data_IF_080502613734
#
_entry.id   IF_080502613734
#
_cell.length_a   1.000
_cell.length_b   1.000
_cell.length_c   1.000
_cell.angle_alpha   90.00
_cell.angle_beta   90.00
_cell.angle_gamma   90.00
#
_symmetry.space_group_name_H-M   'P 1'
#
loop_
_entity.id
_entity.type
_entity.pdbx_description
1 polymer ?
#
# COMPACT_ATOMS: atom_id res chain seq x y z
N UNK A 1 20.61 23.74 -6.99
CA UNK A 1 19.58 23.66 -6.68
C UNK A 1 18.43 23.60 -7.12
N UNK A 2 17.44 22.87 -7.16
CA UNK A 2 16.67 23.16 -8.08
C UNK A 2 15.63 23.88 -7.71
N UNK A 3 14.99 24.85 -8.47
CA UNK A 3 14.25 25.83 -8.74
C UNK A 3 13.33 26.37 -7.36
N UNK A 4 13.98 26.35 -6.04
CA UNK A 4 12.91 26.47 -4.72
C UNK A 4 12.35 25.20 -4.84
N UNK A 5 12.40 24.10 -5.30
CA UNK A 5 12.19 22.50 -5.36
C UNK A 5 12.36 21.79 -4.38
N UNK A 6 12.18 20.97 -3.28
CA UNK A 6 12.95 20.25 -2.42
C UNK A 6 12.24 18.45 -3.40
N UNK A 7 13.27 17.64 -3.10
CA UNK A 7 12.73 15.92 -3.26
C UNK A 7 12.47 15.69 -1.98
N UNK A 8 11.29 14.89 -2.34
CA UNK A 8 10.21 13.70 -0.96
C UNK A 8 10.82 13.46 -0.05
N UNK A 9 11.93 12.75 -0.42
CA UNK A 9 12.88 12.04 0.69
C UNK A 9 13.49 13.36 1.66
N UNK A 10 14.24 14.35 0.62
CA UNK A 10 14.64 15.37 1.65
C UNK A 10 13.91 15.97 2.41
N UNK A 11 12.52 16.55 1.70
CA UNK A 11 11.46 16.99 2.82
C UNK A 11 11.61 16.64 4.40
N UNK A 12 11.18 14.72 4.27
CA UNK A 12 10.84 14.38 5.33
C UNK A 12 12.05 14.07 6.00
N UNK A 13 13.33 13.79 5.39
CA UNK A 13 14.79 13.94 6.56
C UNK A 13 14.69 15.41 7.51
N UNK A 14 14.40 16.78 6.59
CA UNK A 14 14.79 17.55 7.36
C UNK A 14 13.41 17.75 8.34
N UNK A 15 12.37 17.32 8.14
CA UNK A 15 11.46 17.45 9.23
C UNK A 15 11.67 16.41 9.91
N UNK A 16 12.01 15.52 10.12
CA UNK A 16 12.83 14.19 11.13
C UNK A 16 14.27 14.66 11.50
N UNK A 17 14.85 15.95 11.32
CA UNK A 17 16.07 16.38 12.06
C UNK A 17 15.48 17.57 12.47
N UNK A 18 14.77 18.70 12.61
CA UNK A 18 15.15 19.77 12.26
C UNK A 18 13.43 20.77 13.30
N UNK A 19 12.36 19.33 13.30
CA UNK A 19 11.22 19.83 13.62
C UNK A 19 10.48 18.76 15.38
N UNK A 20 10.23 19.49 16.05
CA UNK A 20 9.78 18.65 17.20
C UNK A 20 8.70 18.35 17.45
N UNK A 21 7.70 19.17 16.88
CA UNK A 21 6.08 18.90 17.25
C UNK A 21 5.34 18.03 15.92
N UNK A 22 4.40 17.22 16.02
CA UNK A 22 3.52 17.39 15.23
C UNK A 22 3.15 17.99 13.91
N UNK A 23 2.87 18.80 14.45
CA UNK A 23 2.03 20.05 14.27
C UNK A 23 3.12 21.06 12.93
N UNK A 24 4.09 21.10 13.19
CA UNK A 24 5.07 21.53 12.74
C UNK A 24 5.49 20.61 11.99
N UNK A 25 5.76 19.37 11.82
CA UNK A 25 6.04 18.83 10.69
C UNK A 25 4.71 18.64 9.96
N UNK A 26 3.41 18.39 10.22
CA UNK A 26 2.53 18.06 9.34
C UNK A 26 2.30 19.42 8.61
N UNK A 27 2.79 20.78 9.10
CA UNK A 27 2.71 21.89 8.14
C UNK A 27 3.69 22.36 7.50
N UNK A 28 4.85 22.17 7.76
CA UNK A 28 6.16 22.15 6.82
C UNK A 28 5.50 20.82 5.47
N UNK A 29 5.25 19.74 5.87
CA UNK A 29 5.20 18.63 4.70
C UNK A 29 4.00 18.51 4.07
N UNK A 30 3.21 19.49 4.38
CA UNK A 30 1.66 19.61 3.88
C UNK A 30 1.75 20.93 2.89
N UNK A 31 3.04 22.06 3.26
CA UNK A 31 3.14 23.41 1.95
C UNK A 31 4.31 23.53 1.52
N UNK A 32 5.22 22.59 1.83
CA UNK A 32 6.66 22.86 1.05
C UNK A 32 6.59 22.44 -0.29
N UNK A 33 6.72 23.13 -1.36
CA UNK A 33 7.03 22.85 -2.66
C UNK A 33 8.11 21.55 -2.76
N UNK A 34 7.57 20.75 -3.46
CA UNK A 34 8.32 19.72 -3.78
C UNK A 34 8.05 19.37 -5.42
N UNK A 35 9.69 18.40 -5.86
CA UNK A 35 9.46 18.19 -6.81
C UNK A 35 8.69 17.28 -7.97
N UNK A 36 7.84 16.11 -6.56
CA UNK A 36 7.07 14.92 -7.76
C UNK A 36 5.48 14.79 -6.84
N UNK A 37 4.28 14.67 -7.06
CA UNK A 37 3.22 14.08 -6.37
C UNK A 37 3.85 13.03 -5.46
N UNK A 38 2.79 12.70 -4.25
CA UNK A 38 3.08 10.91 -3.33
C UNK A 38 2.74 11.62 -2.55
N UNK A 39 2.64 10.72 -1.67
CA UNK A 39 1.74 10.22 0.10
C UNK A 39 2.34 10.18 1.01
N UNK A 40 2.64 11.20 2.43
CA UNK A 40 2.99 11.01 3.67
C UNK A 40 2.08 10.79 4.35
N UNK A 41 2.84 9.71 4.94
CA UNK A 41 1.59 9.14 6.48
C UNK A 41 2.50 9.39 7.62
N UNK A 42 2.16 10.08 8.45
CA UNK A 42 2.63 11.05 9.70
C UNK A 42 1.46 10.64 10.55
N UNK A 43 2.67 10.62 12.16
CA UNK A 43 1.86 10.02 13.65
C UNK A 43 2.53 10.51 14.32
N UNK A 44 2.24 10.80 15.33
CA UNK A 44 2.59 11.99 16.39
C UNK A 44 2.37 11.01 17.77
N UNK A 45 2.19 11.88 18.74
CA UNK A 45 2.40 10.97 20.40
C UNK A 45 0.82 11.09 20.69
N UNK A 46 0.56 12.31 20.51
CA UNK A 46 -1.18 12.68 20.93
C UNK A 46 -2.21 12.19 20.41
N UNK A 47 -3.59 12.22 20.99
CA UNK A 47 -4.92 11.74 20.40
C UNK A 47 -5.22 12.77 19.12
N UNK A 48 -5.88 11.52 17.97
CA UNK A 48 -5.68 12.17 16.69
C UNK A 48 -4.49 12.88 16.05
N UNK A 49 -3.25 12.54 16.50
CA UNK A 49 -1.83 12.97 15.77
C UNK A 49 -1.74 11.93 15.22
N UNK A 50 -2.72 11.40 13.59
CA UNK A 50 -1.84 10.39 12.93
C UNK A 50 -2.84 10.89 11.56
N UNK A 51 -2.15 11.40 10.08
CA UNK A 51 -2.62 11.84 9.03
C UNK A 51 -2.09 10.93 7.48
N UNK A 52 -2.61 10.80 6.83
CA UNK A 52 -2.15 10.85 5.44
C UNK A 52 -2.32 12.62 4.35
N UNK A 53 -1.25 12.22 4.29
CA UNK A 53 -0.67 14.00 3.30
C UNK A 53 -0.56 13.75 1.98
N UNK A 54 -1.90 13.62 1.45
CA UNK A 54 -1.62 13.67 -0.07
C UNK A 54 -0.90 14.75 -0.60
N UNK A 55 0.39 14.45 -1.70
CA UNK A 55 0.81 15.87 -1.96
C UNK A 55 1.17 16.27 -3.57
N UNK A 56 0.61 17.18 -3.79
CA UNK A 56 0.91 17.90 -5.32
C UNK A 56 2.07 18.95 -5.17
N UNK A 57 3.07 19.10 -6.35
CA UNK A 57 3.90 20.11 -6.15
C UNK A 57 4.23 21.10 -5.55
N UNK A 58 3.22 21.64 -4.97
CA UNK A 58 2.61 23.45 -4.49
C UNK A 58 1.84 23.17 -3.04
N UNK A 59 1.83 21.82 -2.48
CA UNK A 59 1.22 21.86 -1.80
C UNK A 59 0.26 20.22 -1.31
N UNK A 60 -0.89 20.36 -0.32
CA UNK A 60 -1.58 19.23 -0.37
C UNK A 60 -2.93 19.11 -0.72
N UNK A 61 -3.05 17.83 -1.77
CA UNK A 61 -4.04 18.01 -2.21
C UNK A 61 -5.26 17.17 -1.23
N UNK A 62 -5.27 16.71 -0.40
CA UNK A 62 -5.62 15.98 0.15
C UNK A 62 -5.14 15.74 1.90
N UNK A 63 -5.91 15.95 2.99
CA UNK A 63 -5.10 15.78 4.11
C UNK A 63 -6.52 14.46 4.82
N UNK A 64 -6.19 13.47 4.96
CA UNK A 64 -7.07 12.15 5.60
C UNK A 64 -6.58 11.95 7.06
N UNK A 65 -6.96 12.66 7.91
CA UNK A 65 -6.57 12.43 9.36
C UNK A 65 -7.48 11.55 10.22
N UNK A 66 -6.53 11.08 11.05
CA UNK A 66 -8.15 10.32 12.39
C UNK A 66 -8.37 11.24 13.05
N UNK A 67 -9.68 10.31 13.12
CA UNK A 67 -10.70 11.49 13.93
C UNK A 67 -11.45 10.34 15.12
N UNK A 68 -10.70 10.37 16.18
CA UNK A 68 -11.61 9.68 17.18
C UNK A 68 -13.20 10.21 17.67
N UNK A 69 -13.56 11.27 17.10
CA UNK A 69 -14.73 11.52 17.78
C UNK A 69 -15.77 11.01 16.41
N UNK A 70 -15.32 10.69 15.81
CA UNK A 70 -16.83 9.79 14.62
C UNK A 70 -16.29 8.97 14.51
N UNK A 71 -15.49 8.11 15.47
CA UNK A 71 -14.90 6.51 15.47
C UNK A 71 -13.71 5.77 15.01
N UNK A 72 -13.21 7.31 14.14
CA UNK A 72 -12.24 6.71 12.66
C UNK A 72 -10.67 6.47 13.44
N UNK A 73 -10.33 5.09 14.03
CA UNK A 73 -9.20 5.05 14.20
C UNK A 73 -7.91 4.63 13.61
N UNK A 74 -8.06 4.62 12.17
CA UNK A 74 -6.69 4.68 11.52
C UNK A 74 -7.22 5.19 10.33
N UNK A 75 -6.13 5.69 9.63
CA UNK A 75 -5.92 5.65 8.18
C UNK A 75 -4.87 4.54 7.33
N UNK A 76 -5.70 4.52 6.13
CA UNK A 76 -5.00 3.42 5.52
C UNK A 76 -4.41 4.47 4.32
N UNK A 77 -3.03 4.13 3.42
CA UNK A 77 -2.83 5.14 2.18
C UNK A 77 -1.57 3.57 1.33
N UNK A 78 -2.03 3.65 -0.09
CA UNK A 78 -1.37 2.36 -0.73
C UNK A 78 -0.63 3.55 -1.54
N UNK A 79 -1.15 3.80 -3.07
CA UNK A 79 -0.67 4.23 -4.25
C UNK A 79 -1.25 4.90 -5.48
N UNK A 80 -2.64 5.49 -4.74
CA UNK A 80 -3.73 5.91 -5.18
C UNK A 80 -4.38 6.89 -4.23
N UNK A 81 -5.10 7.78 -5.07
CA UNK A 81 -5.99 8.81 -4.06
C UNK A 81 -7.42 8.65 -3.53
N UNK A 82 -7.42 8.02 -2.55
CA UNK A 82 -8.38 7.24 -1.89
C UNK A 82 -9.75 7.92 -1.70
N UNK A 83 -9.55 9.26 -2.09
CA UNK A 83 -10.95 10.22 -1.85
C UNK A 83 -11.36 10.22 -3.25
N UNK A 84 -11.34 10.17 -4.36
CA UNK A 84 -11.29 10.10 -5.67
C UNK A 84 -11.73 8.89 -5.83
N UNK A 85 -10.87 7.69 -5.90
CA UNK A 85 -10.88 6.49 -6.61
C UNK A 85 -11.64 5.48 -5.56
N UNK A 86 -10.99 5.97 -4.26
CA UNK A 86 -11.68 4.48 -3.38
C UNK A 86 -10.38 3.99 -3.07
N UNK A 87 -10.66 2.95 -2.00
CA UNK A 87 -9.98 2.10 -1.41
C UNK A 87 -10.20 0.88 -2.39
N UNK A 88 -9.28 -0.08 -3.32
CA UNK A 88 -9.22 -0.72 -3.55
C UNK A 88 -7.99 -1.89 -3.47
N UNK A 89 -8.07 -3.08 -3.36
CA UNK A 89 -6.74 -3.89 -3.60
C UNK A 89 -6.02 -4.05 -2.43
N UNK A 90 -4.89 -3.51 -2.63
CA UNK A 90 -3.78 -3.61 -1.10
C UNK A 90 -4.59 -2.21 -0.22
N UNK A 91 -5.55 -1.90 -0.50
CA UNK A 91 -5.77 -0.82 0.57
C UNK A 91 -7.26 -1.35 0.67
N UNK A 92 -7.86 -2.28 0.47
CA UNK A 92 -9.44 -2.54 0.67
C UNK A 92 -9.08 -3.71 1.79
N UNK A 93 -8.16 -4.61 1.57
CA UNK A 93 -7.62 -6.07 2.38
C UNK A 93 -7.22 -5.48 3.78
N UNK A 94 -6.39 -3.70 3.58
CA UNK A 94 -5.68 -3.85 5.27
C UNK A 94 -6.98 -3.30 5.74
N UNK A 95 -7.78 -2.53 4.98
CA UNK A 95 -9.19 -1.73 5.73
C UNK A 95 -10.08 -2.72 6.01
N UNK A 96 -10.08 -4.21 5.84
CA UNK A 96 -11.24 -4.56 5.96
C UNK A 96 -10.46 -6.00 6.95
N UNK A 97 -8.74 -5.76 6.80
CA UNK A 97 -8.27 -6.60 8.52
C UNK A 97 -7.98 -5.90 9.53
N UNK A 98 -8.17 -4.55 9.47
CA UNK A 98 -8.07 -3.69 10.35
C UNK A 98 -9.23 -3.41 10.98
N UNK A 99 -10.44 -3.43 10.01
CA UNK A 99 -11.96 -3.48 10.67
C UNK A 99 -12.25 -5.02 11.60
N UNK A 100 -11.65 -6.09 11.15
CA UNK A 100 -12.00 -7.57 11.52
C UNK A 100 -11.10 -7.54 12.97
N UNK A 101 -10.10 -7.07 13.04
CA UNK A 101 -9.10 -6.68 14.21
C UNK A 101 -9.66 -6.31 15.28
N UNK A 102 -10.21 -5.03 14.87
CA UNK A 102 -10.76 -3.89 15.75
C UNK A 102 -9.74 -2.95 16.54
N UNK A 103 -10.21 -2.11 16.86
CA UNK A 103 -9.31 -1.12 17.80
C UNK A 103 -8.79 -1.48 19.30
N UNK A 104 -9.65 -2.56 19.70
CA UNK A 104 -8.84 -3.01 21.27
C UNK A 104 -7.66 -4.01 20.80
N UNK A 105 -7.91 -4.67 20.34
CA UNK A 105 -7.01 -5.53 19.78
C UNK A 105 -5.78 -5.62 18.74
N UNK A 106 -5.66 -4.02 17.77
CA UNK A 106 -4.68 -3.52 17.60
C UNK A 106 -3.25 -3.24 18.53
N UNK A 107 -2.45 -4.02 17.85
CA UNK A 107 -0.85 -3.87 18.48
C UNK A 107 0.30 -3.83 17.57
N UNK A 108 1.42 -4.01 17.60
CA UNK A 108 2.38 -4.15 17.01
C UNK A 108 2.86 -5.30 16.37
N UNK A 109 2.08 -6.72 16.82
CA UNK A 109 2.12 -7.99 16.78
C UNK A 109 1.48 -8.28 15.44
N UNK A 110 -0.11 -7.85 15.73
CA UNK A 110 -1.48 -8.23 14.96
C UNK A 110 -1.52 -7.22 14.01
N UNK A 111 -1.19 -5.64 14.04
CA UNK A 111 -0.94 -5.01 13.27
C UNK A 111 -0.09 -5.04 11.73
N UNK A 112 1.36 -6.23 12.00
CA UNK A 112 1.99 -7.14 11.15
C UNK A 112 1.38 -7.82 10.79
N UNK A 113 1.19 -9.10 11.79
CA UNK A 113 0.84 -10.73 11.41
C UNK A 113 -0.56 -10.40 10.43
N UNK A 114 -1.67 -9.84 11.04
CA UNK A 114 -3.19 -9.92 10.53
C UNK A 114 -3.42 -8.77 9.90
N UNK A 115 -2.29 -7.79 9.50
CA UNK A 115 -2.87 -6.48 8.42
C UNK A 115 -1.68 -6.71 7.60
N UNK A 116 -0.46 -6.11 8.03
CA UNK A 116 0.65 -6.11 7.35
C UNK A 116 1.30 -6.85 6.18
N UNK A 117 1.13 -8.01 7.00
CA UNK A 117 1.79 -9.64 6.53
C UNK A 117 0.80 -10.73 5.92
N UNK A 118 -0.14 -10.44 5.79
CA UNK A 118 -1.41 -10.49 4.65
C UNK A 118 -1.46 -10.28 2.88
N UNK A 119 -2.27 -11.36 2.66
CA UNK A 119 -2.12 -10.37 0.66
C UNK A 119 -3.11 -10.26 0.54
N UNK A 120 -2.90 -9.13 -0.28
CA UNK A 120 -2.46 -8.59 -0.82
C UNK A 120 -1.30 -7.67 -0.45
N UNK A 121 -1.49 -7.10 0.93
CA UNK A 121 -0.64 -6.11 1.27
C UNK A 121 0.84 -6.62 1.33
N UNK A 122 1.24 -7.63 1.65
CA UNK A 122 2.40 -8.77 1.70
C UNK A 122 2.16 -9.30 0.29
N UNK A 123 3.32 -9.26 -0.76
CA UNK A 123 2.87 -9.42 -1.79
C UNK A 123 4.66 -9.43 -2.55
N UNK A 124 4.86 -9.99 -3.59
CA UNK A 124 6.08 -10.21 -4.43
C UNK A 124 7.30 -9.21 -4.30
N UNK A 125 6.54 -8.33 -4.51
CA UNK A 125 7.68 -6.62 -4.50
C UNK A 125 7.82 -6.15 -3.08
N UNK A 126 6.97 -6.76 -2.54
CA UNK A 126 7.43 -6.27 -0.85
C UNK A 126 9.55 -6.50 -0.73
N UNK A 127 9.29 -5.95 -0.07
CA UNK A 127 11.40 -5.56 0.04
C UNK A 127 11.33 -5.69 2.26
N UNK A 128 10.58 -5.14 2.79
CA UNK A 128 10.64 -5.26 4.06
C UNK A 128 9.54 -5.25 4.59
N UNK A 129 9.36 -4.77 5.85
CA UNK A 129 8.37 -4.57 6.91
C UNK A 129 8.45 -3.77 8.21
N UNK A 130 8.01 -2.58 8.22
CA UNK A 130 8.81 -1.81 9.45
C UNK A 130 7.41 -1.89 10.36
N UNK A 131 7.31 -2.02 11.48
CA UNK A 131 6.11 -0.83 12.70
C UNK A 131 7.11 0.22 13.51
N UNK A 132 7.04 1.10 13.42
CA UNK A 132 6.93 2.16 14.36
C UNK A 132 6.43 2.90 15.32
N UNK A 133 6.67 2.69 16.47
CA UNK A 133 5.78 3.73 17.71
C UNK A 133 6.68 4.79 18.02
N UNK A 134 6.01 6.34 17.82
CA UNK A 134 7.05 7.43 18.43
C UNK A 134 6.44 7.36 20.27
N UNK A 135 5.73 6.87 20.46
CA UNK A 135 5.68 7.41 22.38
C UNK A 135 6.93 6.49 22.81
N UNK A 136 7.07 5.32 22.31
CA UNK A 136 8.23 4.25 22.70
C UNK A 136 9.57 4.20 22.45
N UNK A 137 10.07 5.25 21.20
CA UNK A 137 10.64 5.29 19.99
C UNK A 137 10.89 4.45 19.57
N UNK A 138 10.16 3.16 19.77
CA UNK A 138 10.75 1.88 18.82
C UNK A 138 10.36 1.75 17.27
N UNK A 139 11.61 1.62 16.76
CA UNK A 139 11.69 0.64 15.03
C UNK A 139 12.01 -0.40 15.10
N UNK A 140 10.89 -1.26 14.24
CA UNK A 140 11.14 -2.63 14.50
C UNK A 140 10.79 -2.96 13.01
N UNK A 141 12.04 -3.41 12.37
CA UNK A 141 12.06 -3.55 10.91
C UNK A 141 12.39 -4.85 10.37
N UNK A 142 11.56 -5.75 9.58
CA UNK A 142 11.80 -6.88 9.44
C UNK A 142 12.34 -7.21 7.33
N UNK A 143 13.08 -7.61 7.37
CA UNK A 143 13.14 -8.37 6.25
C UNK A 143 11.81 -9.09 5.58
N UNK A 144 11.29 -9.34 4.57
CA UNK A 144 10.37 -10.15 3.90
C UNK A 144 10.75 -11.14 3.34
N UNK A 145 10.55 -12.28 2.80
CA UNK A 145 10.46 -13.08 1.71
C UNK A 145 8.93 -13.32 1.38
N UNK A 146 9.22 -13.48 0.26
CA UNK A 146 7.69 -13.70 -0.17
C UNK A 146 7.32 -15.10 -0.71
N UNK A 147 7.35 -16.11 0.40
CA UNK A 147 6.67 -17.10 -0.19
C UNK A 147 5.16 -17.50 -0.14
N UNK A 148 4.77 -17.37 -1.44
CA UNK A 148 3.43 -17.52 -1.77
C UNK A 148 2.94 -18.80 -1.32
N UNK A 149 1.66 -18.96 -0.08
CA UNK A 149 1.41 -20.19 -0.06
C UNK A 149 0.69 -21.12 -1.04
N UNK A 150 1.62 -21.40 -1.89
CA UNK A 150 0.90 -22.96 -2.62
C UNK A 150 1.09 -24.08 -1.95
N UNK A 151 0.65 -24.37 -1.15
CA UNK A 151 -0.30 -25.45 -1.73
C UNK A 151 -0.80 -26.13 -2.44
N UNK A 152 0.40 -26.52 -3.25
CA UNK A 152 0.01 -27.60 -4.00
C UNK A 152 -0.43 -28.80 -3.69
N UNK A 153 -1.64 -28.90 -3.69
CA UNK A 153 -2.81 -29.97 -3.66
C UNK A 153 -2.04 -30.95 -4.75
N UNK A 154 -1.35 -32.16 -4.11
CA UNK A 154 -0.19 -32.92 -5.34
C UNK A 154 -1.49 -32.90 -5.89
N UNK A 155 -1.58 -33.10 -7.48
CA UNK A 155 -1.91 -33.39 -8.93
C UNK A 155 -1.71 -34.94 -9.21
N UNK A 156 -2.32 -36.02 -8.60
CA UNK A 156 -2.05 -37.41 -8.36
C UNK A 156 -1.82 -37.51 -9.74
N UNK A 157 -0.45 -38.09 -10.00
CA UNK A 157 0.01 -38.81 -11.02
C UNK A 157 -0.76 -39.55 -12.10
N UNK A 158 -1.44 -38.53 -12.91
CA UNK A 158 -2.31 -39.76 -13.96
C UNK A 158 -1.26 -40.29 -14.93
N UNK A 159 -0.68 -41.44 -14.39
CA UNK A 159 0.05 -42.62 -15.46
C UNK A 159 -0.49 -42.88 -17.04
N UNK A 160 0.51 -41.90 -17.69
CA UNK A 160 -0.04 -41.90 -18.85
C UNK A 160 0.34 -43.33 -19.25
N UNK A 161 -0.68 -43.72 -19.81
CA UNK A 161 -0.82 -45.16 -20.65
C UNK A 161 -1.00 -44.86 -21.83
N UNK A 162 -0.51 -44.00 -22.82
CA UNK A 162 -0.69 -43.73 -24.27
C UNK A 162 -0.48 -44.68 -24.41
N UNK A 163 -2.06 -45.80 -24.97
CA UNK A 163 -1.54 -45.83 -26.57
C UNK A 163 -1.56 -45.49 -27.78
N UNK A 164 -0.86 -45.54 -28.57
CA UNK A 164 -0.87 -44.90 -29.86
C UNK A 164 -1.90 -45.20 -31.01
N UNK A 165 -2.49 -43.82 -31.39
CA UNK A 165 -3.34 -43.91 -32.14
C UNK A 165 -5.12 -43.78 -32.12
N UNK A 166 -5.53 -42.47 -32.00
CA UNK A 166 -6.81 -42.39 -32.67
C UNK A 166 -7.07 -41.13 -32.87
N UNK A 167 -6.86 -40.22 -34.36
CA UNK A 167 -7.34 -39.02 -34.85
C UNK A 167 -8.56 -38.77 -34.10
N UNK A 168 -8.39 -37.54 -33.33
CA UNK A 168 -9.47 -37.16 -32.75
C UNK A 168 -9.59 -35.45 -33.62
N UNK A 169 -10.84 -35.39 -34.64
CA UNK A 169 -11.30 -34.50 -35.54
C UNK A 169 -11.32 -33.15 -34.55
N UNK A 170 -10.87 -31.84 -34.88
CA UNK A 170 -10.98 -30.81 -34.53
C UNK A 170 -12.20 -30.07 -34.69
N UNK A 171 -13.19 -29.96 -34.17
CA UNK A 171 -14.75 -29.77 -34.12
C UNK A 171 -15.22 -29.03 -32.65
N UNK A 172 -14.77 -27.44 -32.39
CA UNK A 172 -15.47 -26.86 -31.83
C UNK A 172 -14.58 -25.58 -31.15
N UNK A 173 -13.96 -24.51 -31.58
CA UNK A 173 -13.44 -23.71 -31.51
C UNK A 173 -14.77 -22.43 -32.29
N UNK A 174 -15.15 -21.70 -31.07
CA UNK A 174 -15.95 -20.18 -31.34
C UNK A 174 -14.75 -19.48 -32.16
N UNK A 175 -15.27 -19.21 -33.76
CA UNK A 175 -15.04 -17.86 -34.25
C UNK A 175 -14.83 -16.56 -34.40
N UNK A 176 -14.73 -16.20 -32.86
CA UNK A 176 -14.83 -15.09 -32.99
C UNK A 176 -14.27 -14.31 -31.53
N UNK A 177 -12.75 -13.95 -31.29
CA UNK A 177 -11.90 -13.43 -30.33
C UNK A 177 -12.26 -12.08 -30.73
N UNK A 178 -12.17 -10.61 -30.14
CA UNK A 178 -12.13 -9.35 -31.02
C UNK A 178 -10.50 -9.04 -30.59
N UNK A 179 -9.96 -8.75 -31.93
CA UNK A 179 -8.59 -8.08 -31.84
C UNK A 179 -8.09 -6.80 -31.45
N UNK A 180 -7.64 -6.47 -30.49
CA UNK A 180 -7.21 -5.50 -29.54
C UNK A 180 -5.83 -4.88 -30.43
N UNK A 181 -5.92 -3.79 -31.01
CA UNK A 181 -5.46 -3.20 -31.60
C UNK A 181 -4.59 -2.22 -30.86
N UNK A 182 -3.42 -1.98 -31.10
CA UNK A 182 -2.99 -0.95 -30.08
C UNK A 182 -2.84 0.03 -31.13
N UNK A 183 -3.27 0.91 -31.27
CA UNK A 183 -2.96 2.39 -31.80
C UNK A 183 -2.05 3.41 -31.08
N UNK A 184 -0.75 3.58 -31.63
CA UNK A 184 0.25 4.37 -30.97
C UNK A 184 -0.67 5.75 -31.40
N UNK A 185 -0.73 6.74 -30.05
CA UNK A 185 -0.92 7.93 -30.49
C UNK A 185 0.65 8.42 -30.32
N UNK A 186 1.35 9.18 -30.83
CA UNK A 186 2.56 10.23 -30.33
C UNK A 186 1.81 11.18 -31.29
N UNK A 187 1.80 12.47 -30.84
CA UNK A 187 1.59 14.24 -31.25
C UNK A 187 1.60 14.71 -30.02
#
# INVERSE_FOLDING_TARGET
>A
AFLGYNEISWAIRDALTNLHTFNDAKGQLASQKISAVGYITLAGIERDEGVVISRDRFGSANLNQLDSSSGKWFVVQTNNDHWDSGCYDRCKAATENLEKLGQLEVDSETLRSEVLLQYPNLNPISIYNTILEPFSGRIDNILVDYEPSFRYQSIPSVESSMEPNSELEMNGIPKDLPTFSLKKRLS
#
